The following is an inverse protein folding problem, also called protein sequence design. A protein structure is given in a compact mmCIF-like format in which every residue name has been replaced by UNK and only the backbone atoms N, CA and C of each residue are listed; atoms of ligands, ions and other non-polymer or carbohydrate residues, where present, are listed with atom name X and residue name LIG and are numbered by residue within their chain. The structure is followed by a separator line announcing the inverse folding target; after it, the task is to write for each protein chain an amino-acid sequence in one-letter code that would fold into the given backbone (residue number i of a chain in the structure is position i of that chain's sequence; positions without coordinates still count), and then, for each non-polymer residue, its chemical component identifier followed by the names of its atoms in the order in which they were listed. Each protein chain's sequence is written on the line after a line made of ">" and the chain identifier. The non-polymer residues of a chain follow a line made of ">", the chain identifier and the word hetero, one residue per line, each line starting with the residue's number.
data_IF_302701692275
#
_entry.id   IF_302701692275
#
_cell.length_a   1.000
_cell.length_b   1.000
_cell.length_c   1.000
_cell.angle_alpha   90.00
_cell.angle_beta   90.00
_cell.angle_gamma   90.00
#
_symmetry.space_group_name_H-M   'P 1'
#
loop_
_entity.id
_entity.type
_entity.pdbx_description
1 polymer ?
#
# COMPACT_ATOMS: atom_id res chain seq x y z
N UNK A 1 -11.33 -13.23 -64.17
CA UNK A 1 -11.18 -14.14 -62.84
C UNK A 1 -10.17 -13.68 -62.53
N UNK A 2 -10.36 -13.38 -61.19
CA UNK A 2 -9.73 -12.06 -60.07
C UNK A 2 -10.23 -12.65 -58.40
N UNK A 3 -9.20 -13.97 -58.11
CA UNK A 3 -9.44 -14.31 -56.69
C UNK A 3 -8.75 -13.26 -55.37
N UNK A 4 -9.71 -12.55 -55.26
CA UNK A 4 -9.58 -11.91 -53.71
C UNK A 4 -8.89 -12.66 -52.74
N UNK A 5 -8.16 -12.73 -52.62
CA UNK A 5 -7.25 -12.74 -51.13
C UNK A 5 -7.75 -12.53 -49.81
N UNK A 6 -8.34 -12.97 -49.19
CA UNK A 6 -8.92 -12.30 -47.98
C UNK A 6 -7.90 -12.54 -46.92
N UNK A 7 -6.42 -11.54 -46.46
CA UNK A 7 -5.96 -11.55 -45.41
C UNK A 7 -6.76 -11.71 -43.97
N UNK A 8 -6.87 -12.96 -43.73
CA UNK A 8 -6.84 -12.91 -42.20
C UNK A 8 -6.36 -12.41 -41.29
N UNK A 9 -6.36 -11.28 -40.44
CA UNK A 9 -5.43 -10.87 -39.71
C UNK A 9 -5.82 -10.97 -38.05
N UNK A 10 -5.16 -11.64 -37.80
CA UNK A 10 -5.20 -12.55 -36.15
C UNK A 10 -5.09 -11.76 -35.36
N UNK A 11 -5.46 -10.44 -34.60
CA UNK A 11 -5.68 -9.97 -33.85
C UNK A 11 -4.85 -10.89 -32.11
N UNK A 12 -3.80 -10.86 -32.12
CA UNK A 12 -3.73 -11.52 -30.87
C UNK A 12 -3.58 -10.54 -29.91
N UNK A 13 -5.00 -11.00 -29.40
CA UNK A 13 -5.77 -10.37 -28.12
C UNK A 13 -4.38 -10.70 -26.68
N UNK A 14 -3.79 -10.10 -26.61
CA UNK A 14 -2.84 -10.13 -24.85
C UNK A 14 -3.77 -10.36 -24.01
N UNK A 15 -4.24 -11.78 -23.53
CA UNK A 15 -5.37 -11.79 -22.68
C UNK A 15 -4.71 -11.62 -21.40
N UNK A 16 -5.35 -10.07 -21.04
CA UNK A 16 -4.83 -9.04 -19.37
C UNK A 16 -5.04 -10.27 -18.90
N UNK A 17 -4.10 -10.80 -17.88
CA UNK A 17 -4.67 -11.79 -16.78
C UNK A 17 -5.66 -11.13 -15.68
N UNK A 18 -6.44 -12.04 -15.60
CA UNK A 18 -7.98 -11.69 -14.41
C UNK A 18 -6.78 -10.94 -13.07
N UNK A 19 -7.65 -10.14 -12.23
CA UNK A 19 -6.88 -9.77 -11.40
C UNK A 19 -6.63 -10.47 -10.00
N UNK A 20 -7.88 -11.56 -9.76
CA UNK A 20 -6.93 -12.66 -9.16
C UNK A 20 -5.41 -13.59 -9.08
N UNK A 21 -5.55 -13.69 -10.86
CA UNK A 21 -4.13 -14.10 -11.27
C UNK A 21 -3.33 -13.20 -10.98
N UNK A 22 -3.69 -11.90 -11.22
CA UNK A 22 -2.40 -10.81 -10.87
C UNK A 22 -1.79 -11.52 -9.69
N UNK A 23 -3.15 -10.98 -8.49
CA UNK A 23 -2.91 -11.47 -7.27
C UNK A 23 -2.24 -12.91 -6.86
N UNK A 24 -2.23 -14.09 -7.02
CA UNK A 24 -1.91 -15.30 -7.21
C UNK A 24 -0.77 -14.84 -7.58
N UNK A 25 0.39 -14.25 -8.64
CA UNK A 25 1.51 -14.32 -8.98
C UNK A 25 2.54 -13.37 -8.26
N UNK A 26 1.33 -12.06 -7.68
CA UNK A 26 2.42 -11.67 -6.79
C UNK A 26 2.62 -12.27 -5.46
N UNK A 27 1.56 -13.48 -4.81
CA UNK A 27 1.72 -13.96 -4.02
C UNK A 27 2.59 -15.18 -4.29
N UNK A 28 2.84 -15.81 -5.34
CA UNK A 28 3.93 -16.73 -5.84
C UNK A 28 5.13 -16.25 -6.40
N UNK A 29 5.91 -14.69 -6.07
CA UNK A 29 6.78 -14.60 -6.42
C UNK A 29 7.74 -14.28 -5.17
N UNK A 30 9.03 -15.15 -6.12
CA UNK A 30 10.19 -15.48 -5.18
C UNK A 30 11.42 -14.70 -6.12
N UNK A 31 11.09 -13.28 -6.28
CA UNK A 31 12.23 -12.56 -7.19
C UNK A 31 13.36 -12.52 -5.64
N UNK A 32 13.19 -11.90 -4.67
CA UNK A 32 14.06 -11.87 -3.96
C UNK A 32 14.40 -12.45 -2.85
N UNK A 33 14.17 -13.93 -3.13
CA UNK A 33 14.28 -15.27 -2.50
C UNK A 33 15.66 -15.19 -1.21
N UNK A 34 16.89 -14.74 -2.49
CA UNK A 34 18.17 -14.86 -1.71
C UNK A 34 18.87 -14.07 -0.42
N UNK A 35 17.82 -13.00 -1.07
CA UNK A 35 17.80 -11.74 0.27
C UNK A 35 16.73 -11.62 1.16
N UNK A 36 16.44 -12.43 1.29
CA UNK A 36 15.05 -12.48 2.42
C UNK A 36 15.01 -13.88 3.66
N UNK A 37 15.82 -13.11 4.67
CA UNK A 37 16.32 -13.90 5.81
C UNK A 37 15.47 -15.32 6.13
N UNK A 38 14.33 -14.56 5.79
CA UNK A 38 13.03 -16.03 6.30
C UNK A 38 12.07 -16.43 4.86
N UNK A 39 12.84 -16.42 4.01
CA UNK A 39 11.73 -16.47 3.08
C UNK A 39 11.67 -15.49 1.92
N UNK A 40 10.41 -15.79 0.67
CA UNK A 40 9.33 -15.39 0.55
C UNK A 40 8.10 -15.41 0.96
N UNK A 41 7.39 -14.92 1.53
CA UNK A 41 6.34 -14.72 1.76
C UNK A 41 5.33 -13.34 1.28
N UNK A 42 5.14 -13.32 0.47
CA UNK A 42 4.34 -11.86 0.34
C UNK A 42 2.91 -12.15 0.69
N UNK A 43 2.97 -10.78 1.30
CA UNK A 43 1.60 -10.23 1.93
C UNK A 43 0.79 -9.00 1.49
N UNK A 44 -0.48 -9.14 0.95
CA UNK A 44 -1.02 -8.30 0.41
C UNK A 44 -2.57 -8.20 0.88
N UNK A 45 -3.55 -7.21 0.68
CA UNK A 45 -4.80 -7.88 0.91
C UNK A 45 -5.52 -6.93 -0.63
N UNK A 46 -5.84 -7.16 -1.01
CA UNK A 46 -6.59 -6.29 -2.70
C UNK A 46 -7.80 -6.95 -3.42
N UNK A 47 -8.88 -6.10 -3.67
CA UNK A 47 -9.39 -6.44 -4.41
C UNK A 47 -9.80 -5.05 -5.66
N UNK A 48 -10.05 -5.71 -6.83
CA UNK A 48 -10.80 -3.89 -7.82
C UNK A 48 -11.87 -3.30 -6.97
N UNK A 49 -12.59 -4.02 -6.46
CA UNK A 49 -13.83 -3.03 -5.93
C UNK A 49 -13.01 -2.57 -4.51
N UNK A 50 -12.18 -2.10 -4.19
CA UNK A 50 -11.59 -1.46 -3.06
C UNK A 50 -11.64 -0.07 -3.04
N UNK A 51 -12.09 0.40 -1.75
CA UNK A 51 -12.42 2.13 -1.90
C UNK A 51 -11.13 3.08 -0.97
N UNK A 52 -10.23 2.36 -0.39
CA UNK A 52 -9.39 2.35 0.44
C UNK A 52 -7.79 1.72 0.00
N UNK A 53 -6.76 2.39 -0.28
CA UNK A 53 -5.95 2.02 -0.66
C UNK A 53 -4.77 2.43 0.63
N UNK A 54 -4.13 1.26 1.38
CA UNK A 54 -3.47 1.47 2.16
C UNK A 54 -1.64 1.41 1.60
N UNK A 55 -0.92 2.27 1.02
CA UNK A 55 0.64 1.85 1.02
C UNK A 55 1.59 1.90 2.30
N UNK A 56 2.71 1.03 2.35
CA UNK A 56 3.09 1.01 3.51
C UNK A 56 4.26 0.55 3.69
N UNK A 57 5.44 0.05 4.11
CA UNK A 57 6.84 -0.26 3.66
C UNK A 57 6.95 -1.70 3.24
N UNK A 58 6.67 -2.31 3.98
CA UNK A 58 6.40 -4.01 4.39
C UNK A 58 6.44 -4.68 5.33
N UNK A 59 5.97 -5.72 5.32
CA UNK A 59 5.71 -6.53 6.42
C UNK A 59 6.84 -6.68 7.23
N UNK A 60 6.36 -6.72 8.73
CA UNK A 60 7.41 -6.92 10.03
C UNK A 60 7.58 -8.21 10.14
N UNK A 61 8.26 -8.85 11.18
CA UNK A 61 8.24 -10.69 11.51
C UNK A 61 7.09 -10.85 11.78
N UNK A 62 6.12 -10.44 12.45
CA UNK A 62 5.20 -11.01 13.18
C UNK A 62 4.07 -11.03 12.01
N UNK A 63 3.80 -9.78 11.13
CA UNK A 63 3.17 -10.14 9.76
C UNK A 63 3.32 -10.87 8.70
N UNK A 64 5.05 -11.54 8.51
CA UNK A 64 5.24 -12.47 7.98
C UNK A 64 4.86 -13.91 8.27
N UNK A 65 4.69 -13.94 10.10
CA UNK A 65 4.54 -15.51 10.51
C UNK A 65 3.38 -15.80 10.31
N UNK A 66 2.27 -14.35 10.30
CA UNK A 66 0.66 -14.46 10.61
C UNK A 66 0.16 -14.40 8.84
N UNK A 67 0.82 -14.52 8.49
CA UNK A 67 0.35 -13.98 6.49
C UNK A 67 -0.81 -12.90 6.71
N UNK A 68 -1.24 -11.94 7.30
CA UNK A 68 -2.32 -11.01 7.70
C UNK A 68 -1.64 -9.68 8.04
N UNK A 69 -1.91 -8.56 6.88
CA UNK A 69 -1.46 -7.55 7.08
C UNK A 69 -1.29 -6.91 7.93
N UNK A 70 -1.01 -5.82 8.82
CA UNK A 70 -1.20 -4.83 9.97
C UNK A 70 -1.37 -5.69 10.87
N UNK A 71 -1.14 -7.36 11.36
CA UNK A 71 -1.73 -8.18 12.25
C UNK A 71 -0.60 -7.65 13.63
N UNK A 72 -0.31 -6.83 14.29
CA UNK A 72 0.58 -6.44 15.20
C UNK A 72 0.73 -4.84 16.10
N UNK A 73 1.02 -4.17 16.57
CA UNK A 73 0.41 -3.01 17.54
C UNK A 73 0.65 -1.97 16.29
N UNK A 74 1.42 -1.89 15.14
CA UNK A 74 1.37 -1.04 14.22
C UNK A 74 -0.04 -0.99 13.73
N UNK A 75 -0.73 -2.18 13.53
CA UNK A 75 -1.76 -2.10 12.94
C UNK A 75 -3.43 -1.85 14.14
N UNK A 76 -3.29 -2.25 15.27
CA UNK A 76 -3.88 -1.91 16.15
C UNK A 76 -3.99 -0.10 16.03
N UNK A 77 -3.15 0.50 16.46
CA UNK A 77 -2.69 1.81 16.00
C UNK A 77 -3.37 2.40 14.66
N UNK A 78 -2.70 1.78 13.84
CA UNK A 78 -3.43 2.51 12.55
C UNK A 78 -5.11 2.37 11.92
N UNK A 79 -5.52 1.65 12.92
CA UNK A 79 -7.26 1.04 12.97
C UNK A 79 -7.49 1.97 14.02
N UNK A 80 -7.18 2.26 15.14
CA UNK A 80 -7.21 3.52 15.50
C UNK A 80 -7.50 5.27 15.45
N UNK A 81 -6.53 5.05 14.38
CA UNK A 81 -6.21 6.41 13.32
C UNK A 81 -7.46 6.81 12.45
N UNK A 82 -7.40 5.18 12.21
CA UNK A 82 -8.48 5.68 10.61
C UNK A 82 -10.17 5.21 11.52
N UNK A 83 -10.11 5.06 13.04
CA UNK A 83 -11.46 4.86 13.06
C UNK A 83 -12.25 3.86 12.81
N UNK A 84 -12.07 2.46 12.50
CA UNK A 84 -12.28 1.21 12.05
C UNK A 84 -12.50 -0.03 12.62
N UNK A 85 -12.77 -0.97 12.40
CA UNK A 85 -12.69 -1.92 13.58
C UNK A 85 -11.76 -3.14 12.37
N UNK A 86 -11.43 -4.33 13.01
CA UNK A 86 -11.05 -4.99 12.75
C UNK A 86 -11.69 -5.95 11.54
N UNK A 87 -13.11 -5.74 11.57
CA UNK A 87 -14.04 -6.27 10.53
C UNK A 87 -13.66 -5.31 9.19
N UNK A 88 -13.85 -4.43 9.35
CA UNK A 88 -14.14 -3.60 8.12
C UNK A 88 -12.33 -3.41 7.34
N UNK A 89 -11.15 -3.38 8.68
CA UNK A 89 -9.80 -3.19 8.12
C UNK A 89 -9.41 -4.29 7.25
N UNK A 90 -10.02 -5.58 7.24
CA UNK A 90 -9.66 -7.10 6.45
C UNK A 90 -10.82 -7.24 5.39
N UNK A 91 -11.85 -6.54 5.35
CA UNK A 91 -12.74 -6.35 4.12
C UNK A 91 -11.83 -6.00 2.78
N UNK A 92 -11.04 -7.00 2.21
CA UNK A 92 -10.55 -6.66 0.95
C UNK A 92 -11.55 -6.16 -0.13
N UNK A 93 -12.84 -5.78 -0.21
CA UNK A 93 -13.45 -5.44 -1.15
C UNK A 93 -13.41 -3.90 -0.72
N UNK A 94 -13.35 -3.08 0.21
CA UNK A 94 -13.40 -1.79 0.73
C UNK A 94 -12.50 -1.30 1.01
N UNK A 95 -11.47 -1.92 1.56
CA UNK A 95 -9.81 -1.53 1.60
C UNK A 95 -8.47 -3.15 0.87
N UNK A 96 -7.76 -2.42 0.21
CA UNK A 96 -6.30 -2.49 -0.34
C UNK A 96 -5.58 -2.28 0.48
N UNK A 97 -4.46 -3.49 0.84
CA UNK A 97 -3.15 -2.76 1.81
C UNK A 97 -2.44 -3.48 0.66
N UNK A 98 -1.70 -2.62 0.04
CA UNK A 98 -0.31 -2.85 -1.17
C UNK A 98 0.71 -2.21 -0.49
N UNK A 99 1.49 -2.86 0.20
CA UNK A 99 2.95 -2.58 0.64
C UNK A 99 3.90 -2.07 -0.53
N UNK A 100 4.72 -1.25 -0.42
CA UNK A 100 6.37 -1.57 -0.75
C UNK A 100 6.67 -2.19 -1.33
N UNK A 101 7.37 -3.39 -0.24
CA UNK A 101 7.77 -4.58 0.04
C UNK A 101 6.71 -5.61 0.77
N UNK A 102 6.28 -6.50 -0.21
CA UNK A 102 5.35 -7.65 -0.27
C UNK A 102 5.99 -8.36 0.87
N UNK A 103 7.37 -8.87 0.89
CA UNK A 103 8.12 -10.21 1.64
C UNK A 103 8.52 -8.62 3.09
N UNK A 104 9.18 -9.89 4.36
CA UNK A 104 9.94 -9.39 5.76
C UNK A 104 10.79 -9.15 4.92
N UNK A 105 12.26 -7.76 5.01
CA UNK A 105 13.28 -7.87 4.09
C UNK A 105 13.99 -8.41 5.76
N UNK A 106 13.39 -8.23 6.64
CA UNK A 106 14.71 -8.61 7.93
C UNK A 106 15.02 -7.67 9.00
N UNK A 107 15.51 -7.67 9.75
CA UNK A 107 15.85 -6.87 10.80
C UNK A 107 16.80 -6.44 10.65
N UNK A 108 17.15 -4.83 11.09
CA UNK A 108 18.54 -4.07 11.21
C UNK A 108 18.86 -3.73 12.78
N UNK A 109 20.06 -3.04 12.72
CA UNK A 109 20.23 -2.66 14.15
C UNK A 109 19.05 -1.23 14.87
N UNK A 110 18.50 -0.55 14.22
CA UNK A 110 17.61 0.32 14.15
C UNK A 110 15.94 0.24 13.96
N UNK A 111 15.49 -1.25 13.96
CA UNK A 111 13.99 -1.60 12.98
C UNK A 111 14.23 -2.55 11.95
N UNK A 112 13.19 -2.44 11.27
CA UNK A 112 13.27 -3.48 10.02
C UNK A 112 13.76 -2.91 8.59
N UNK A 113 14.89 -3.58 8.04
CA UNK A 113 15.37 -3.19 6.98
C UNK A 113 14.18 -2.72 5.55
N UNK A 114 14.98 -1.89 4.75
CA UNK A 114 14.16 -1.41 3.66
C UNK A 114 13.21 -2.36 3.32
N UNK A 115 12.02 -2.12 1.94
CA UNK A 115 11.79 -2.68 1.60
C UNK A 115 12.51 -3.01 0.41
N UNK A 116 12.65 -4.37 -0.43
CA UNK A 116 13.39 -4.82 -1.67
C UNK A 116 13.15 -3.62 -2.50
N UNK A 117 14.01 -3.17 -2.72
CA UNK A 117 13.76 -2.16 -4.03
C UNK A 117 13.53 -2.56 -5.50
N UNK A 118 13.23 -3.95 -6.08
CA UNK A 118 13.08 -4.89 -6.90
C UNK A 118 11.09 -4.58 -6.63
N UNK A 119 11.15 -4.89 -5.43
CA UNK A 119 9.03 -5.45 -5.35
C UNK A 119 8.13 -4.11 -5.94
N UNK A 120 8.09 -3.23 -5.70
CA UNK A 120 7.52 -2.11 -6.22
C UNK A 120 7.43 -1.90 -7.72
N UNK A 121 8.76 -1.51 -8.02
CA UNK A 121 8.43 -1.53 -9.55
C UNK A 121 8.25 -2.53 -10.36
N UNK A 122 8.13 -3.84 -9.92
CA UNK A 122 7.76 -4.93 -10.61
C UNK A 122 6.13 -4.86 -10.65
N UNK A 123 5.96 -4.67 -9.40
CA UNK A 123 4.05 -5.10 -9.08
C UNK A 123 3.32 -3.99 -9.15
N UNK A 124 4.04 -2.72 -8.24
CA UNK A 124 2.66 -1.93 -8.55
C UNK A 124 2.34 -1.21 -9.68
N UNK A 125 3.17 -1.25 -10.82
CA UNK A 125 2.46 -1.14 -11.83
C UNK A 125 1.54 -1.69 -12.60
N UNK A 126 1.30 -2.67 -12.47
CA UNK A 126 0.38 -4.07 -12.58
C UNK A 126 -0.94 -4.23 -11.37
N UNK A 127 -0.62 -3.45 -10.54
CA UNK A 127 -1.91 -3.88 -9.62
C UNK A 127 -2.71 -2.32 -9.28
N UNK A 128 -1.73 -1.27 -8.99
CA UNK A 128 -2.28 -0.10 -9.12
C UNK A 128 -3.33 0.57 -10.20
N UNK A 129 -3.30 0.67 -11.20
CA UNK A 129 -4.38 0.87 -12.15
C UNK A 129 -5.22 0.32 -12.22
N UNK A 130 -5.42 -1.07 -11.41
CA UNK A 130 -6.39 -1.98 -11.43
C UNK A 130 -7.36 -1.73 -10.22
N UNK A 131 -6.54 -1.27 -9.37
CA UNK A 131 -7.71 -0.51 -8.09
C UNK A 131 -8.27 0.45 -8.43
N UNK A 132 -9.29 0.57 -9.57
CA UNK A 132 -10.41 1.78 -10.51
C UNK A 132 -11.17 2.26 -8.91
N UNK A 133 -11.36 2.01 -8.38
CA UNK A 133 -12.20 2.38 -7.19
C UNK A 133 -12.04 2.75 -6.30
N UNK A 134 -10.68 3.07 -5.94
CA UNK A 134 -10.00 3.83 -4.86
C UNK A 134 -10.46 5.29 -4.81
N UNK A 135 -10.82 5.49 -3.62
CA UNK A 135 -11.39 7.36 -3.58
C UNK A 135 -9.98 7.86 -2.72
N UNK A 136 -9.56 7.20 -2.26
CA UNK A 136 -8.64 7.72 -0.76
C UNK A 136 -7.36 6.85 -0.81
N UNK A 137 -6.14 7.35 -0.72
CA UNK A 137 -4.85 6.57 -0.28
C UNK A 137 -4.36 7.43 0.40
N UNK A 138 -3.82 6.09 1.20
CA UNK A 138 -3.35 6.33 2.32
C UNK A 138 -1.31 5.90 2.31
N UNK A 139 -0.47 6.62 1.96
CA UNK A 139 0.93 6.77 1.84
C UNK A 139 1.70 6.69 3.91
N UNK A 140 1.87 5.50 3.77
CA UNK A 140 2.05 5.76 5.40
C UNK A 140 3.73 5.27 5.38
N UNK A 141 4.52 6.40 5.78
CA UNK A 141 5.89 6.36 6.20
C UNK A 141 6.55 6.59 5.12
N UNK A 142 8.12 6.76 5.23
CA UNK A 142 8.90 7.42 4.26
C UNK A 142 9.02 6.72 2.87
N UNK A 143 9.34 5.33 2.76
CA UNK A 143 9.12 4.42 1.31
C UNK A 143 7.68 4.80 0.61
N UNK A 144 6.79 4.59 1.31
CA UNK A 144 5.35 4.90 0.66
C UNK A 144 5.28 6.06 -0.01
N UNK A 145 5.47 7.46 0.91
CA UNK A 145 5.29 8.26 0.34
C UNK A 145 6.40 8.79 -0.52
N UNK A 146 8.08 8.25 -1.04
CA UNK A 146 8.45 8.33 -1.36
C UNK A 146 8.18 7.46 -3.01
N UNK A 147 6.92 6.68 -2.97
CA UNK A 147 7.12 6.08 -3.96
C UNK A 147 5.67 6.70 -4.96
N UNK A 148 4.90 7.22 -3.75
CA UNK A 148 3.53 7.33 -4.36
C UNK A 148 3.80 9.46 -4.94
N UNK A 149 4.21 9.80 -4.06
CA UNK A 149 4.39 11.36 -3.87
C UNK A 149 5.86 11.75 -4.89
N UNK A 150 6.72 10.98 -5.14
CA UNK A 150 8.08 11.20 -6.03
C UNK A 150 8.71 12.60 -5.60
N UNK A 151 8.79 13.88 -6.11
CA UNK A 151 8.91 14.85 -5.96
C UNK A 151 8.06 16.22 -5.37
N UNK A 152 7.44 15.50 -5.24
CA UNK A 152 5.91 16.80 -4.43
C UNK A 152 6.14 16.28 -3.32
N UNK A 153 6.73 15.22 -2.75
CA UNK A 153 7.14 14.95 -1.01
C UNK A 153 7.88 16.02 -0.40
N UNK A 154 8.06 16.58 0.86
CA UNK A 154 9.17 17.41 1.50
C UNK A 154 10.35 16.85 1.56
N UNK A 155 11.30 17.66 2.45
CA UNK A 155 12.80 16.96 2.29
C UNK A 155 12.43 16.38 3.52
N UNK A 156 11.88 16.25 4.72
CA UNK A 156 11.35 15.21 5.35
C UNK A 156 9.97 14.78 6.03
N UNK A 157 10.31 13.39 6.15
CA UNK A 157 8.70 12.80 6.47
C UNK A 157 7.77 14.04 7.38
N UNK A 158 7.98 14.85 8.14
CA UNK A 158 7.53 15.72 8.84
C UNK A 158 6.98 16.04 7.84
N UNK A 159 7.93 17.17 7.00
CA UNK A 159 7.71 18.08 5.94
C UNK A 159 6.25 17.57 5.00
N UNK A 160 6.55 16.30 4.35
CA UNK A 160 5.35 15.86 4.01
C UNK A 160 4.47 15.28 4.33
N UNK A 161 4.39 15.24 5.70
CA UNK A 161 2.70 14.88 6.59
C UNK A 161 2.34 16.41 6.52
N UNK A 162 2.99 17.03 6.76
CA UNK A 162 2.88 18.51 7.14
C UNK A 162 1.88 19.40 6.08
N UNK A 163 2.24 18.92 5.02
CA UNK A 163 1.43 18.87 3.45
C UNK A 163 0.38 18.44 3.49
N UNK A 164 -0.08 17.71 4.46
CA UNK A 164 -0.89 16.83 4.13
C UNK A 164 -1.99 17.43 3.53
N UNK A 165 -2.69 18.53 3.30
CA UNK A 165 -3.78 19.34 2.64
C UNK A 165 -3.80 19.51 1.52
N UNK A 166 -2.28 19.56 0.86
CA UNK A 166 -2.21 19.73 -0.51
C UNK A 166 -2.21 18.54 -1.13
N UNK A 167 -1.63 17.54 -0.69
CA UNK A 167 -1.56 15.94 -0.93
C UNK A 167 -2.95 15.62 -1.22
N UNK A 168 -3.65 15.56 -0.09
CA UNK A 168 -5.63 15.21 -0.15
C UNK A 168 -6.10 15.56 -1.49
N UNK A 169 -6.08 17.10 -1.96
CA UNK A 169 -6.33 17.72 -3.28
C UNK A 169 -6.15 16.26 -4.40
N UNK A 170 -5.48 15.99 -4.05
CA UNK A 170 -4.86 15.00 -5.19
C UNK A 170 -5.32 13.43 -4.90
N UNK A 171 -6.17 12.94 -3.73
CA UNK A 171 -6.50 11.70 -3.64
C UNK A 171 -5.40 11.01 -2.28
N UNK A 172 -3.83 11.50 -1.67
CA UNK A 172 -3.27 11.27 -1.14
C UNK A 172 -3.19 11.58 0.02
N UNK A 173 -3.16 10.90 1.37
CA UNK A 173 -2.75 11.70 3.05
C UNK A 173 -2.04 10.77 3.07
N UNK A 174 -0.83 11.66 3.24
CA UNK A 174 0.61 11.23 4.03
C UNK A 174 0.63 11.03 5.36
N UNK A 175 0.92 9.67 6.05
CA UNK A 175 0.69 9.57 6.89
C UNK A 175 2.39 9.05 7.91
N UNK A 176 2.59 9.53 9.09
CA UNK A 176 4.10 8.62 9.95
C UNK A 176 3.80 7.13 10.08
N UNK A 177 4.30 6.61 9.91
CA UNK A 177 4.40 5.18 10.16
C UNK A 177 3.50 4.79 11.58
N UNK A 178 2.77 4.11 12.06
CA UNK A 178 2.29 4.01 13.41
C UNK A 178 2.47 3.34 13.79
N UNK A 179 4.19 2.34 13.86
CA UNK A 179 5.14 1.93 15.01
C UNK A 179 4.82 2.33 16.53
N UNK A 180 5.26 2.00 17.09
CA UNK A 180 5.23 2.32 18.43
C UNK A 180 6.26 3.39 18.53
N UNK A 181 7.10 2.92 18.04
CA UNK A 181 8.81 3.42 18.16
C UNK A 181 8.89 5.35 17.72
N UNK A 182 7.66 5.21 17.00
CA UNK A 182 7.10 6.92 16.82
C UNK A 182 6.38 7.73 17.84
N UNK A 183 6.31 7.24 18.71
CA UNK A 183 5.77 8.29 20.50
C UNK A 183 6.82 9.54 20.23
N UNK A 184 7.65 9.57 19.98
CA UNK A 184 8.30 10.78 20.44
C UNK A 184 8.30 11.73 19.33
N UNK A 185 8.02 11.51 18.20
CA UNK A 185 7.36 11.96 16.43
C UNK A 185 6.14 12.38 16.88
N UNK A 186 5.36 11.57 17.36
CA UNK A 186 3.76 12.25 18.15
C UNK A 186 3.86 12.76 18.76
N UNK A 187 5.12 13.13 19.94
CA UNK A 187 4.93 13.95 20.98
C UNK A 187 5.41 15.55 20.79
N UNK A 188 5.89 15.74 19.26
CA UNK A 188 7.05 16.45 19.02
C UNK A 188 5.88 17.03 17.98
N UNK A 189 4.71 16.52 17.88
CA UNK A 189 4.23 17.04 16.47
C UNK A 189 2.19 16.77 17.14
N UNK A 190 2.29 17.61 17.85
CA UNK A 190 0.61 17.51 18.25
C UNK A 190 -0.37 17.97 17.18
N UNK A 191 -0.41 19.13 16.21
CA UNK A 191 -1.06 18.52 15.31
C UNK A 191 -1.66 17.72 14.36
N UNK A 192 -0.81 16.20 14.76
CA UNK A 192 -0.98 15.39 14.32
C UNK A 192 -2.44 14.77 14.59
N UNK A 193 -2.78 15.26 15.79
CA UNK A 193 -3.71 14.26 16.44
C UNK A 193 -4.73 15.03 16.58
N UNK A 194 -4.66 16.74 16.08
CA UNK A 194 -5.52 17.58 16.63
C UNK A 194 -6.35 17.88 15.61
N UNK A 195 -5.18 18.04 14.21
CA UNK A 195 -5.99 18.43 13.31
C UNK A 195 -6.37 17.53 11.83
N UNK A 196 -5.00 16.43 11.54
CA UNK A 196 -4.97 15.53 10.79
C UNK A 196 -6.39 14.26 11.02
N UNK A 197 -5.97 13.74 11.91
CA UNK A 197 -6.40 12.52 12.49
C UNK A 197 -7.80 12.65 12.48
N UNK A 198 -8.80 13.90 12.77
CA UNK A 198 -10.17 14.03 12.57
C UNK A 198 -10.69 13.95 11.19
N UNK A 199 -9.69 14.88 10.19
CA UNK A 199 -9.82 14.68 8.77
C UNK A 199 -9.51 13.75 8.32
N UNK A 200 -8.78 12.71 8.23
CA UNK A 200 -8.68 11.34 8.28
C UNK A 200 -9.33 10.49 8.32
N UNK A 201 -10.20 10.73 9.42
CA UNK A 201 -11.49 9.75 10.13
C UNK A 201 -12.60 10.32 8.91
N UNK A 202 -13.06 11.62 8.56
CA UNK A 202 -14.05 11.80 8.06
C UNK A 202 -13.59 11.32 6.87
N UNK A 203 -12.31 11.16 6.08
CA UNK A 203 -12.45 10.80 4.54
C UNK A 203 -12.49 9.48 4.49
N UNK A 204 -11.98 8.49 5.40
CA UNK A 204 -12.02 7.03 5.39
C UNK A 204 -13.17 6.96 5.41
N UNK A 205 -14.28 7.37 6.77
CA UNK A 205 -15.72 7.22 6.68
C UNK A 205 -16.10 7.38 5.21
N UNK A 206 -15.79 8.69 4.22
CA UNK A 206 -16.55 9.03 3.06
C UNK A 206 -16.21 8.26 2.15
N UNK A 207 -15.08 7.78 2.06
CA UNK A 207 -14.68 6.39 0.86
C UNK A 207 -14.92 5.35 1.40
N UNK A 208 -15.56 4.82 2.55
CA UNK A 208 -15.85 3.53 2.53
C UNK A 208 -17.43 3.25 2.83
N UNK A 209 -18.04 4.16 2.82
CA UNK A 209 -19.69 4.54 2.44
C UNK A 209 -20.08 4.48 1.31
N UNK A 210 -19.46 4.60 0.27
CA UNK A 210 -20.17 4.23 -1.12
C UNK A 210 -20.48 2.85 -1.76
#
# INVERSE_FOLDING_TARGET
>A
MACCNAGTTVTESFDTPSFDRLVARVRACRLCETHLPLGCRPVLQASPRARLLIVSQAPGRRVHETGIPFNDPSGDRLRDWLGIDKTLFYDAERIAIVPMGFCFPGTGKSGDLPPRPECAPTWHPQLLPRLGQVQLTLAIGQYAQAGLLGNRRGRTLTDTVQAWRQHLQHGVLPLPHPSPRNRLWLARNPWFESELLPVLRERVADALRG
#
